data_IF_984468319039
#
_entry.id   IF_984468319039
#
_cell.length_a   1.000
_cell.length_b   1.000
_cell.length_c   1.000
_cell.angle_alpha   90.00
_cell.angle_beta   90.00
_cell.angle_gamma   90.00
#
_symmetry.space_group_name_H-M   'P 1'
#
loop_
_entity.id
_entity.type
_entity.pdbx_description
1 polymer ?
#
# COMPACT_ATOMS: atom_id res chain seq x y z
N UNK A 1 10.72 33.00 21.53
CA UNK A 1 9.70 32.25 21.67
C UNK A 1 9.83 31.33 20.30
N UNK A 2 9.54 30.35 20.33
CA UNK A 2 9.96 29.97 19.22
C UNK A 2 7.96 30.08 17.99
N UNK A 3 8.14 30.13 17.14
CA UNK A 3 6.65 30.57 16.63
C UNK A 3 6.61 29.33 15.25
N UNK A 4 5.37 28.49 15.21
CA UNK A 4 5.20 27.28 14.17
C UNK A 4 4.70 27.86 12.94
N UNK A 5 5.54 27.52 11.68
CA UNK A 5 5.47 27.33 10.37
C UNK A 5 4.13 26.60 9.97
N UNK A 6 2.57 27.34 9.88
CA UNK A 6 1.38 26.60 9.57
C UNK A 6 1.12 26.78 8.23
N UNK A 7 0.62 25.54 7.72
CA UNK A 7 0.32 26.02 5.99
C UNK A 7 -1.64 25.02 6.24
N UNK A 8 -2.33 25.92 6.01
CA UNK A 8 -3.83 25.38 5.92
C UNK A 8 -4.22 25.60 4.53
N UNK A 9 -5.22 24.41 4.07
CA UNK A 9 -5.90 24.32 2.96
C UNK A 9 -7.10 24.78 3.19
N UNK A 10 -7.62 25.61 2.96
CA UNK A 10 -9.37 26.05 2.99
C UNK A 10 -9.93 25.90 1.95
N UNK A 11 -10.95 25.26 1.91
CA UNK A 11 -11.92 24.84 0.84
C UNK A 11 -12.34 26.21 0.64
N UNK A 12 -12.66 26.84 -0.46
CA UNK A 12 -13.13 28.30 -1.09
C UNK A 12 -14.38 28.79 -0.56
N UNK A 13 -15.31 27.34 -0.31
CA UNK A 13 -17.01 27.42 -0.38
C UNK A 13 -17.56 28.57 0.86
N UNK A 14 -16.26 27.47 1.88
CA UNK A 14 -17.43 27.75 3.03
C UNK A 14 -15.94 28.08 4.12
N UNK A 15 -15.08 27.44 4.28
CA UNK A 15 -13.28 27.40 5.42
C UNK A 15 -12.89 28.40 5.01
N UNK A 16 -13.28 28.75 3.78
CA UNK A 16 -12.01 30.47 3.06
C UNK A 16 -13.08 31.44 3.32
N UNK A 17 -14.28 31.21 2.86
CA UNK A 17 -15.38 32.35 3.59
C UNK A 17 -15.64 32.50 4.89
N UNK A 18 -15.66 31.69 5.88
CA UNK A 18 -15.13 31.32 7.07
C UNK A 18 -13.94 32.56 7.99
N UNK A 19 -13.11 32.09 7.29
CA UNK A 19 -11.14 33.04 6.83
C UNK A 19 -12.05 34.56 7.39
N UNK A 20 -12.54 34.64 5.66
CA UNK A 20 -12.91 35.99 5.84
C UNK A 20 -13.50 36.51 6.74
N UNK A 21 -14.99 35.86 6.97
CA UNK A 21 -15.60 36.30 8.69
C UNK A 21 -14.89 36.67 9.45
N UNK A 22 -13.76 35.73 9.93
CA UNK A 22 -13.37 36.27 10.79
C UNK A 22 -12.73 37.28 10.88
N UNK A 23 -12.04 37.67 9.77
CA UNK A 23 -11.20 38.81 9.28
C UNK A 23 -12.25 40.17 9.37
N UNK A 24 -13.43 39.97 8.74
CA UNK A 24 -14.18 41.44 8.78
C UNK A 24 -14.70 41.32 10.80
N UNK A 25 -14.90 40.29 11.43
CA UNK A 25 -15.49 40.45 12.30
C UNK A 25 -14.32 41.21 13.58
N UNK A 26 -12.77 41.06 12.66
CA UNK A 26 -12.04 41.68 13.46
C UNK A 26 -11.76 40.71 14.66
N UNK A 27 -11.42 39.56 14.77
CA UNK A 27 -11.48 38.48 15.69
C UNK A 27 -10.04 38.10 15.47
N UNK A 28 -9.65 37.91 16.73
CA UNK A 28 -8.31 37.70 16.63
C UNK A 28 -7.60 35.98 16.12
N UNK A 29 -6.76 36.15 15.47
CA UNK A 29 -6.39 34.67 15.12
C UNK A 29 -4.59 34.82 14.91
N UNK A 30 -3.80 33.79 15.18
CA UNK A 30 -2.87 33.48 14.99
C UNK A 30 -2.04 33.56 13.98
N UNK A 31 -1.27 34.81 13.79
CA UNK A 31 -0.63 35.69 12.44
C UNK A 31 0.65 34.38 11.42
N UNK A 32 0.96 33.15 12.33
CA UNK A 32 1.67 32.52 11.62
C UNK A 32 0.62 31.53 10.47
N UNK A 33 -0.15 31.82 10.73
CA UNK A 33 -1.21 30.37 9.56
C UNK A 33 -1.07 31.24 8.10
N UNK A 34 -0.38 30.38 7.22
CA UNK A 34 -0.50 31.11 5.40
C UNK A 34 -1.53 29.79 5.31
N UNK A 35 -2.36 30.77 4.16
CA UNK A 35 -3.89 29.99 4.18
C UNK A 35 -3.33 29.69 2.51
N UNK A 36 -3.75 28.22 1.87
CA UNK A 36 -3.52 27.91 0.41
C UNK A 36 -5.09 27.78 0.21
N UNK A 37 -5.83 28.53 -0.72
CA UNK A 37 -7.31 28.54 -1.51
C UNK A 37 -7.40 27.19 -2.12
N UNK A 38 -7.96 26.01 -1.93
CA UNK A 38 -8.42 24.98 -2.68
C UNK A 38 -9.55 25.23 -3.08
N UNK A 39 -10.19 24.62 -4.41
CA UNK A 39 -11.72 24.33 -4.41
C UNK A 39 -12.40 23.88 -3.46
N UNK A 40 -11.95 22.56 -3.25
CA UNK A 40 -12.70 21.66 -2.17
C UNK A 40 -11.45 21.04 -1.15
N UNK A 41 -11.83 20.81 -0.03
CA UNK A 41 -11.21 19.73 1.14
C UNK A 41 -10.72 18.29 0.03
N UNK A 42 -11.70 18.34 -0.51
CA UNK A 42 -11.75 16.95 -2.07
C UNK A 42 -10.06 16.72 -2.28
N UNK A 43 -10.14 17.92 -3.06
CA UNK A 43 -8.55 18.53 -3.46
C UNK A 43 -7.19 18.10 -2.94
N UNK A 44 -7.49 18.49 -1.00
CA UNK A 44 -6.20 18.27 -1.10
C UNK A 44 -5.48 16.38 -0.52
N UNK A 45 -4.94 16.67 -1.58
CA UNK A 45 -4.46 14.97 -1.76
C UNK A 45 -3.00 14.86 -0.49
N UNK A 46 -2.91 13.59 -0.36
CA UNK A 46 -1.57 13.34 0.92
C UNK A 46 -0.11 13.99 0.16
N UNK A 47 -0.32 13.51 -0.84
CA UNK A 47 0.90 14.25 -1.43
C UNK A 47 1.30 15.70 -0.89
N UNK A 48 0.21 16.59 -1.02
CA UNK A 48 0.11 18.10 -0.85
C UNK A 48 0.54 18.37 0.60
N UNK A 49 0.18 17.64 1.92
CA UNK A 49 0.36 17.23 3.09
C UNK A 49 1.78 17.09 3.57
N UNK A 50 2.48 16.00 2.55
CA UNK A 50 3.45 15.36 2.64
C UNK A 50 4.44 16.59 2.45
N UNK A 51 4.28 17.21 1.22
CA UNK A 51 5.27 18.22 0.75
C UNK A 51 5.04 19.21 1.34
N UNK A 52 4.33 19.68 2.07
CA UNK A 52 3.92 20.78 2.83
C UNK A 52 4.96 20.37 4.50
N UNK A 53 5.31 19.15 4.71
CA UNK A 53 5.92 18.69 5.75
C UNK A 53 7.46 19.00 5.68
N UNK A 54 7.39 18.06 3.91
CA UNK A 54 9.07 18.05 3.35
C UNK A 54 9.46 19.76 3.25
N UNK A 55 8.71 20.49 3.12
CA UNK A 55 9.14 21.98 2.65
C UNK A 55 9.32 23.16 4.19
N UNK A 56 9.14 22.22 5.63
CA UNK A 56 9.20 22.86 6.98
C UNK A 56 8.48 23.32 7.31
N UNK A 57 6.79 22.53 7.16
CA UNK A 57 6.00 23.16 7.68
C UNK A 57 5.69 22.60 9.26
N UNK A 58 5.65 22.84 10.40
CA UNK A 58 5.28 22.32 11.79
C UNK A 58 3.58 21.78 12.08
N UNK A 59 2.93 22.39 11.13
CA UNK A 59 1.66 21.49 11.19
C UNK A 59 0.70 22.11 10.16
N UNK A 60 0.39 21.07 9.56
CA UNK A 60 -0.69 21.09 8.17
C UNK A 60 -2.12 20.90 8.66
N UNK A 61 -2.98 22.41 8.39
CA UNK A 61 -4.37 22.20 9.00
C UNK A 61 -5.12 22.09 7.48
N UNK A 62 -6.18 21.22 7.61
CA UNK A 62 -7.02 21.13 6.29
C UNK A 62 -8.29 21.55 7.08
N UNK A 63 -9.30 22.59 6.14
CA UNK A 63 -10.37 23.08 6.46
C UNK A 63 -11.18 22.35 5.25
N UNK A 64 -12.50 22.31 5.47
CA UNK A 64 -13.78 22.17 4.52
C UNK A 64 -14.98 22.52 5.14
N UNK A 65 -15.99 22.33 4.17
CA UNK A 65 -17.58 22.40 4.45
C UNK A 65 -17.86 20.92 5.37
N UNK A 66 -18.73 21.04 6.44
CA UNK A 66 -19.54 20.27 6.95
C UNK A 66 -20.17 19.09 6.26
N UNK A 67 -20.09 18.05 6.64
CA UNK A 67 -20.07 16.55 5.60
C UNK A 67 -21.98 16.67 5.64
N UNK A 68 -21.91 16.91 4.20
CA UNK A 68 -23.33 16.80 3.73
C UNK A 68 -23.30 18.49 3.45
N UNK A 69 -22.79 19.24 3.31
CA UNK A 69 -23.11 20.70 2.99
C UNK A 69 -21.83 20.91 1.93
N UNK A 70 -21.24 19.63 1.34
CA UNK A 70 -20.06 19.92 0.38
C UNK A 70 -20.40 20.52 -1.06
N UNK A 71 -20.20 21.86 -1.21
CA UNK A 71 -20.52 22.51 -2.63
C UNK A 71 -20.11 21.34 -3.68
N UNK A 72 -19.47 20.60 -3.89
CA UNK A 72 -19.15 19.27 -4.81
C UNK A 72 -19.95 18.12 -4.41
N UNK A 73 -21.05 17.98 -3.39
CA UNK A 73 -21.23 17.11 -2.47
C UNK A 73 -20.63 16.40 -2.06
N UNK A 74 -19.79 15.45 -2.42
CA UNK A 74 -19.00 14.37 -1.62
C UNK A 74 -17.65 14.82 -1.99
N UNK A 75 -17.40 16.06 -1.92
CA UNK A 75 -15.59 16.25 -2.01
C UNK A 75 -15.06 16.23 -0.62
N UNK A 76 -16.07 16.54 0.41
CA UNK A 76 -15.46 16.91 1.68
C UNK A 76 -15.07 14.98 2.17
N UNK A 77 -16.42 14.39 1.86
CA UNK A 77 -16.35 12.80 2.21
C UNK A 77 -15.01 11.98 1.85
N UNK A 78 -14.77 12.37 0.70
CA UNK A 78 -12.84 12.11 0.23
C UNK A 78 -12.04 12.62 1.09
N UNK A 79 -12.07 13.57 1.50
CA UNK A 79 -11.29 14.22 2.75
C UNK A 79 -11.13 13.44 4.14
N UNK A 80 -12.09 13.37 4.46
CA UNK A 80 -12.69 12.35 5.81
C UNK A 80 -12.29 11.12 5.75
N UNK A 81 -11.76 10.26 4.68
CA UNK A 81 -11.67 8.85 4.60
C UNK A 81 -10.42 8.89 4.15
N UNK A 82 -9.63 10.09 3.95
CA UNK A 82 -8.07 9.79 3.52
C UNK A 82 -6.98 10.37 4.16
N UNK A 83 -7.75 11.58 5.14
CA UNK A 83 -6.73 12.50 6.40
C UNK A 83 -6.45 11.63 7.21
N UNK A 84 -7.57 10.81 7.93
CA UNK A 84 -7.06 9.88 9.12
C UNK A 84 -6.04 8.73 8.84
N UNK A 85 -6.94 7.99 7.48
CA UNK A 85 -5.11 6.87 6.87
C UNK A 85 -3.68 7.61 6.52
N UNK A 86 -3.68 9.16 6.10
CA UNK A 86 -2.51 9.18 6.01
C UNK A 86 -1.87 9.76 7.69
N UNK A 87 -3.21 10.31 8.71
CA UNK A 87 -2.11 10.63 10.23
C UNK A 87 -1.94 9.21 10.92
N UNK A 88 -2.34 8.43 10.35
CA UNK A 88 -1.96 6.57 10.73
C UNK A 88 -0.43 6.49 10.22
N UNK A 89 -0.43 7.10 8.87
CA UNK A 89 1.16 6.34 8.50
C UNK A 89 2.00 7.80 9.11
N UNK A 90 1.39 8.72 8.62
CA UNK A 90 2.07 9.91 9.20
C UNK A 90 3.35 9.34 10.71
N UNK A 91 1.97 9.38 11.60
CA UNK A 91 2.22 9.08 12.83
C UNK A 91 2.94 7.26 13.01
N UNK A 92 2.76 5.99 12.37
CA UNK A 92 3.43 5.21 12.51
C UNK A 92 5.20 5.44 11.70
N UNK A 93 5.34 6.25 11.05
CA UNK A 93 6.94 6.86 10.94
C UNK A 93 7.13 7.73 11.99
N UNK A 94 6.54 8.21 13.10
CA UNK A 94 6.76 9.13 13.84
C UNK A 94 6.90 10.43 13.87
N UNK A 95 5.64 10.97 13.11
CA UNK A 95 5.23 12.55 12.96
C UNK A 95 4.34 12.21 14.30
N UNK A 96 4.20 13.59 15.29
CA UNK A 96 3.54 12.94 15.70
C UNK A 96 1.45 13.62 15.54
N UNK A 97 0.35 12.94 15.58
CA UNK A 97 -0.28 13.35 14.72
C UNK A 97 -0.88 14.69 15.10
N UNK A 98 -0.85 15.48 16.29
CA UNK A 98 -1.03 17.07 16.24
C UNK A 98 -0.59 17.95 14.96
N UNK A 99 0.00 17.24 14.41
CA UNK A 99 0.96 17.73 13.44
C UNK A 99 -0.26 18.56 12.41
N UNK A 100 -0.98 17.54 11.69
CA UNK A 100 -2.05 17.26 11.14
C UNK A 100 -3.14 17.48 11.52
N UNK A 101 -4.29 18.67 11.17
CA UNK A 101 -5.76 18.39 11.73
C UNK A 101 -6.38 18.71 10.28
N UNK A 102 -7.77 17.34 10.02
CA UNK A 102 -8.85 18.07 9.20
C UNK A 102 -10.02 18.20 10.36
N UNK A 103 -10.24 19.77 10.01
CA UNK A 103 -11.72 19.97 10.75
C UNK A 103 -12.38 20.89 9.79
N UNK A 104 -13.94 20.54 10.24
CA UNK A 104 -15.00 21.43 9.03
C UNK A 104 -15.15 22.86 9.70
N UNK A 105 -15.48 24.02 8.79
CA UNK A 105 -15.69 25.90 9.11
C UNK A 105 -16.85 25.54 7.86
N UNK A 106 -17.88 26.33 8.56
CA UNK A 106 -18.84 26.83 6.99
C UNK A 106 -18.60 28.29 6.75
N UNK A 107 -19.14 28.84 6.15
CA UNK A 107 -19.23 30.07 5.76
C UNK A 107 -19.28 31.47 6.69
N UNK A 108 -20.47 30.61 7.51
CA UNK A 108 -21.08 31.61 8.55
C UNK A 108 -20.12 31.50 10.07
N UNK A 109 -19.30 30.96 10.06
CA UNK A 109 -18.29 30.31 11.06
C UNK A 109 -17.00 30.70 11.67
N UNK A 110 -16.98 31.90 11.53
CA UNK A 110 -16.15 33.18 11.87
C UNK A 110 -15.38 33.26 13.14
N UNK A 111 -15.89 32.87 14.22
CA UNK A 111 -15.68 32.19 15.45
C UNK A 111 -15.12 31.11 15.95
N UNK A 112 -15.51 29.75 15.37
CA UNK A 112 -15.09 28.97 14.84
C UNK A 112 -14.02 28.66 14.14
N UNK A 113 -13.89 29.41 13.04
CA UNK A 113 -11.90 29.74 12.67
C UNK A 113 -11.48 29.76 13.28
N UNK A 114 -11.69 31.02 13.82
CA UNK A 114 -10.57 31.57 14.69
C UNK A 114 -10.44 31.00 16.19
N UNK A 115 -11.35 30.22 16.74
CA UNK A 115 -11.15 28.98 17.17
C UNK A 115 -9.96 27.84 16.96
N UNK A 116 -10.16 27.50 16.15
CA UNK A 116 -9.30 26.12 15.46
C UNK A 116 -8.23 26.13 15.42
N UNK A 117 -7.66 27.47 14.52
CA UNK A 117 -6.53 28.39 14.34
C UNK A 117 -5.83 28.58 15.50
N UNK A 118 -6.32 29.07 16.53
CA UNK A 118 -6.05 29.32 17.68
C UNK A 118 -5.55 27.88 18.37
N UNK A 119 -6.58 26.67 18.67
CA UNK A 119 -6.16 25.75 19.42
C UNK A 119 -4.98 24.83 18.52
N UNK A 120 -5.15 25.09 17.29
CA UNK A 120 -3.92 24.04 16.53
C UNK A 120 -2.61 24.98 16.41
N UNK A 121 -2.59 26.02 16.13
CA UNK A 121 -1.14 26.88 16.78
C UNK A 121 -0.87 26.65 17.73
N UNK A 122 -1.18 26.72 18.90
CA UNK A 122 -1.22 26.23 20.52
C UNK A 122 -0.20 24.92 20.45
N UNK A 123 -1.10 24.12 20.32
CA UNK A 123 -0.60 22.34 20.12
C UNK A 123 0.15 22.02 19.38
N UNK A 124 0.70 22.73 18.17
CA UNK A 124 1.94 22.78 17.66
C UNK A 124 3.06 23.41 18.13
N UNK A 125 2.21 24.37 18.59
CA UNK A 125 3.51 25.54 19.51
C UNK A 125 4.15 24.56 21.05
N UNK A 126 3.59 24.05 21.35
CA UNK A 126 4.04 23.10 22.60
C UNK A 126 4.21 21.28 22.22
N UNK A 127 4.61 21.23 20.73
CA UNK A 127 5.18 20.14 20.56
C UNK A 127 6.68 20.87 19.63
N UNK A 128 6.92 22.04 19.66
CA UNK A 128 8.30 22.48 19.30
C UNK A 128 8.13 22.42 17.70
N UNK A 129 9.72 22.28 17.39
CA UNK A 129 10.22 22.62 15.57
C UNK A 129 10.27 21.39 15.37
N UNK A 130 8.95 20.83 14.30
CA UNK A 130 9.16 19.64 13.30
C UNK A 130 10.68 19.30 13.29
N UNK A 131 11.35 17.96 13.82
CA UNK A 131 12.32 16.82 13.06
C UNK A 131 11.95 16.27 11.89
N UNK A 132 11.45 16.81 10.74
CA UNK A 132 10.97 15.65 9.39
C UNK A 132 11.80 15.88 8.39
N UNK A 133 12.50 17.03 7.84
CA UNK A 133 13.43 17.22 7.16
C UNK A 133 14.95 17.44 7.79
N UNK A 134 15.48 16.34 6.80
CA UNK A 134 16.93 16.04 7.19
C UNK A 134 17.74 17.08 6.09
N UNK A 135 18.39 18.15 6.58
CA UNK A 135 18.65 19.32 5.94
C UNK A 135 20.62 19.10 5.67
N UNK A 136 21.21 18.06 6.44
CA UNK A 136 22.28 17.46 6.16
C UNK A 136 22.72 16.57 4.85
N UNK A 137 23.73 16.25 3.57
CA UNK A 137 23.92 16.01 2.46
C UNK A 137 23.98 14.54 3.12
N UNK A 138 24.86 14.54 4.24
CA UNK A 138 25.32 13.15 5.13
C UNK A 138 24.62 13.08 6.54
N UNK A 139 23.54 12.70 6.17
CA UNK A 139 22.76 12.23 7.33
C UNK A 139 23.41 11.21 8.18
N UNK A 140 23.64 11.29 9.72
CA UNK A 140 24.78 10.51 10.70
C UNK A 140 23.57 9.82 11.41
N UNK A 141 23.99 8.47 10.69
CA UNK A 141 22.96 7.51 11.23
C UNK A 141 23.47 7.30 12.66
N UNK A 142 22.66 7.40 13.70
CA UNK A 142 22.63 6.76 14.98
C UNK A 142 21.97 5.21 14.50
N UNK A 143 23.51 4.64 14.59
CA UNK A 143 23.39 3.25 14.59
C UNK A 143 22.26 2.07 15.45
N UNK A 144 21.35 2.54 14.86
CA UNK A 144 20.60 1.28 15.85
C UNK A 144 21.16 0.25 14.85
N UNK A 145 21.63 -0.56 16.39
CA UNK A 145 22.44 -1.79 16.65
C UNK A 145 21.12 -2.43 15.31
N UNK A 146 21.44 -3.25 14.40
CA UNK A 146 20.68 -3.91 13.67
C UNK A 146 19.54 -4.14 14.34
N UNK A 147 18.42 -3.90 13.96
CA UNK A 147 17.26 -4.24 14.36
C UNK A 147 17.00 -5.94 14.06
N UNK A 148 17.56 -6.69 14.68
CA UNK A 148 17.22 -8.19 14.87
C UNK A 148 15.74 -8.07 15.49
N UNK A 149 14.69 -8.46 14.22
CA UNK A 149 13.36 -8.62 14.56
C UNK A 149 13.70 -9.79 15.13
N UNK A 150 13.07 -10.28 16.80
CA UNK A 150 13.13 -10.95 17.21
C UNK A 150 13.73 -12.36 16.73
N UNK A 151 14.40 -13.35 16.75
CA UNK A 151 14.99 -14.47 16.42
C UNK A 151 13.38 -15.22 15.62
N UNK A 152 13.43 -14.83 13.77
CA UNK A 152 12.09 -14.95 13.42
C UNK A 152 12.09 -16.01 13.79
N UNK A 153 10.64 -16.68 14.35
CA UNK A 153 10.35 -18.28 14.66
C UNK A 153 10.56 -19.10 13.64
N UNK A 154 11.56 -19.61 13.67
CA UNK A 154 11.49 -20.46 12.20
C UNK A 154 10.54 -21.66 12.78
N UNK A 155 9.76 -21.36 11.96
CA UNK A 155 8.54 -22.50 11.83
C UNK A 155 8.79 -23.78 10.68
N UNK A 156 9.36 -25.15 11.11
CA UNK A 156 9.84 -25.83 9.56
C UNK A 156 8.43 -26.34 9.14
N UNK A 157 8.95 -26.55 7.68
CA UNK A 157 7.99 -26.64 6.75
C UNK A 157 7.03 -27.95 6.57
N UNK A 158 5.77 -28.10 6.57
CA UNK A 158 5.36 -29.43 6.42
C UNK A 158 5.77 -29.99 5.03
N UNK A 159 6.39 -31.42 4.74
CA UNK A 159 6.76 -31.63 3.65
C UNK A 159 5.61 -32.17 3.29
N UNK A 160 5.19 -31.82 2.62
CA UNK A 160 3.84 -32.61 1.79
C UNK A 160 3.83 -32.80 0.63
N UNK A 161 3.59 -34.49 0.29
CA UNK A 161 3.94 -35.51 -0.41
C UNK A 161 2.76 -35.32 -2.28
N UNK A 162 2.06 -34.16 -1.62
CA UNK A 162 0.74 -34.14 -2.82
C UNK A 162 1.60 -32.89 -3.68
N UNK A 163 2.38 -32.23 -4.08
CA UNK A 163 2.61 -31.28 -5.34
C UNK A 163 2.91 -32.12 -6.32
N UNK A 164 3.30 -33.25 -6.50
CA UNK A 164 3.78 -33.91 -7.73
C UNK A 164 1.85 -34.45 -8.27
N UNK A 165 0.82 -34.76 -7.67
CA UNK A 165 -0.47 -35.13 -7.97
C UNK A 165 -0.57 -33.76 -8.51
N UNK A 166 -1.10 -32.83 -7.41
CA UNK A 166 -1.16 -31.15 -8.06
C UNK A 166 -0.48 -30.23 -9.13
N UNK A 167 0.65 -30.98 -9.59
CA UNK A 167 1.30 -30.55 -10.81
C UNK A 167 0.98 -31.37 -11.66
N UNK A 168 0.62 -33.02 -11.85
CA UNK A 168 -0.08 -33.76 -13.09
C UNK A 168 -1.25 -32.63 -12.99
N UNK A 169 -1.86 -32.80 -11.98
CA UNK A 169 -3.81 -32.13 -12.32
C UNK A 169 -3.67 -30.83 -13.24
N UNK A 170 -2.75 -29.84 -12.79
CA UNK A 170 -1.93 -28.69 -13.29
C UNK A 170 -1.76 -28.66 -14.65
N UNK A 171 -0.95 -29.56 -15.03
CA UNK A 171 -0.97 -29.64 -16.45
C UNK A 171 -1.66 -30.44 -17.65
N UNK A 172 -2.35 -31.24 -16.91
CA UNK A 172 -3.57 -31.72 -17.67
C UNK A 172 -4.48 -30.95 -17.85
N UNK A 173 -5.27 -30.02 -17.01
CA UNK A 173 -5.66 -28.74 -17.09
C UNK A 173 -5.34 -28.18 -17.76
N UNK A 174 -4.27 -27.54 -17.86
CA UNK A 174 -3.58 -26.21 -18.90
C UNK A 174 -3.66 -26.73 -20.09
N UNK A 175 -3.17 -28.40 -20.28
CA UNK A 175 -3.46 -29.07 -21.87
C UNK A 175 -4.99 -28.76 -22.28
N UNK A 176 -5.89 -29.22 -21.34
CA UNK A 176 -6.90 -28.83 -22.13
C UNK A 176 -7.21 -27.53 -22.11
N UNK A 177 -7.42 -26.87 -21.50
CA UNK A 177 -7.60 -24.76 -21.65
C UNK A 177 -7.17 -25.30 -22.89
N UNK A 178 -5.82 -25.25 -23.33
CA UNK A 178 -5.07 -24.70 -24.38
C UNK A 178 -5.41 -25.58 -25.96
N UNK A 179 -6.01 -26.60 -25.85
CA UNK A 179 -6.51 -27.53 -26.95
C UNK A 179 -7.56 -27.20 -27.44
N UNK A 180 -8.48 -27.10 -25.99
CA UNK A 180 -10.05 -26.79 -26.65
C UNK A 180 -10.61 -24.99 -26.69
N UNK A 181 -9.19 -23.92 -26.81
CA UNK A 181 -8.84 -22.79 -27.47
C UNK A 181 -9.72 -21.87 -26.49
N UNK A 182 -9.95 -22.37 -25.02
CA UNK A 182 -10.55 -21.68 -24.03
C UNK A 182 -9.52 -20.51 -22.98
N UNK A 183 -8.35 -20.75 -23.49
CA UNK A 183 -7.07 -19.46 -23.37
C UNK A 183 -5.99 -19.75 -24.42
N UNK A 184 -5.56 -18.65 -24.90
CA UNK A 184 -4.49 -18.35 -25.74
C UNK A 184 -3.39 -18.73 -25.57
N UNK A 185 -3.20 -18.62 -23.75
CA UNK A 185 -1.54 -18.83 -22.88
C UNK A 185 -2.20 -19.26 -21.77
N UNK A 186 -1.51 -20.02 -21.14
CA UNK A 186 -1.06 -20.19 -19.76
C UNK A 186 -0.29 -19.58 -19.31
N UNK A 187 -0.21 -18.72 -18.25
CA UNK A 187 0.83 -18.27 -17.12
C UNK A 187 1.02 -18.91 -15.82
N UNK A 188 2.37 -19.31 -15.44
CA UNK A 188 1.89 -20.32 -14.42
C UNK A 188 4.22 -20.44 -14.33
N UNK A 189 3.73 -21.65 -13.54
CA UNK A 189 5.72 -21.64 -12.64
C UNK A 189 6.23 -22.32 -13.88
N UNK A 190 7.43 -22.44 -14.30
CA UNK A 190 8.46 -23.27 -14.55
C UNK A 190 10.06 -23.77 -13.26
N UNK A 191 10.78 -24.66 -13.56
CA UNK A 191 12.09 -24.42 -12.82
C UNK A 191 13.09 -23.94 -14.27
N UNK A 192 13.88 -22.74 -13.63
CA UNK A 192 14.70 -22.60 -14.50
C UNK A 192 15.92 -23.42 -15.00
N UNK A 193 16.87 -22.71 -15.53
CA UNK A 193 18.42 -23.72 -15.69
C UNK A 193 18.73 -23.97 -14.29
N UNK A 194 18.80 -23.14 -13.44
CA UNK A 194 19.53 -22.91 -12.10
C UNK A 194 18.81 -23.63 -10.98
N UNK A 195 17.94 -24.33 -11.40
CA UNK A 195 16.89 -25.13 -10.26
C UNK A 195 16.02 -23.97 -9.71
N UNK A 196 16.14 -22.65 -9.95
CA UNK A 196 15.12 -21.71 -9.28
C UNK A 196 13.58 -21.50 -10.31
N UNK A 197 12.50 -21.55 -9.34
CA UNK A 197 11.13 -21.57 -9.97
C UNK A 197 11.31 -19.95 -10.60
N UNK A 198 10.45 -19.88 -11.86
CA UNK A 198 10.12 -18.38 -12.29
C UNK A 198 8.83 -18.34 -13.12
N UNK A 199 8.17 -17.54 -13.59
CA UNK A 199 7.24 -17.76 -14.34
C UNK A 199 7.29 -18.02 -15.53
N UNK A 200 6.06 -18.85 -16.08
CA UNK A 200 6.25 -19.19 -17.43
C UNK A 200 5.28 -18.64 -18.45
N UNK A 201 5.30 -19.27 -19.20
CA UNK A 201 4.19 -18.85 -20.58
C UNK A 201 4.14 -19.88 -21.44
N UNK A 202 3.46 -20.51 -21.44
CA UNK A 202 2.59 -21.63 -22.77
C UNK A 202 1.44 -21.56 -23.27
N UNK A 203 1.93 -21.25 -24.73
CA UNK A 203 0.91 -21.54 -25.77
C UNK A 203 0.79 -22.47 -26.62
N UNK A 204 1.64 -23.65 -26.53
CA UNK A 204 1.78 -24.68 -27.13
C UNK A 204 1.76 -25.79 -26.03
N UNK A 205 -0.04 -26.74 -26.30
CA UNK A 205 -0.49 -27.62 -25.69
C UNK A 205 1.12 -28.39 -25.14
N UNK A 206 2.07 -28.79 -26.29
CA UNK A 206 3.03 -29.98 -26.03
C UNK A 206 3.88 -28.99 -25.19
N UNK A 207 4.02 -27.95 -24.35
CA UNK A 207 4.96 -27.64 -23.65
C UNK A 207 4.56 -27.43 -22.39
N UNK A 208 3.04 -27.95 -21.81
CA UNK A 208 2.71 -27.67 -20.60
C UNK A 208 3.48 -28.67 -19.51
N UNK A 209 4.45 -29.61 -19.89
CA UNK A 209 5.30 -30.56 -19.06
C UNK A 209 6.00 -29.28 -18.32
N UNK A 210 6.88 -28.48 -18.83
CA UNK A 210 7.39 -26.98 -17.81
C UNK A 210 6.67 -26.91 -16.94
N UNK A 211 5.22 -26.55 -17.06
CA UNK A 211 4.29 -26.23 -15.56
C UNK A 211 4.79 -27.22 -14.13
N UNK A 212 5.21 -26.25 -13.27
CA UNK A 212 5.27 -26.78 -11.71
C UNK A 212 4.59 -26.28 -10.86
N UNK A 213 4.25 -26.78 -9.68
CA UNK A 213 3.72 -26.11 -8.61
C UNK A 213 4.58 -26.98 -7.30
N UNK A 214 5.02 -25.92 -6.50
CA UNK A 214 5.59 -26.45 -5.52
C UNK A 214 5.68 -25.02 -4.43
N UNK A 215 6.37 -25.41 -3.26
CA UNK A 215 6.65 -24.36 -2.30
C UNK A 215 7.52 -23.46 -2.32
N UNK A 216 7.98 -23.00 -3.94
CA UNK A 216 9.13 -22.49 -4.64
C UNK A 216 8.20 -21.39 -5.69
N UNK A 217 7.46 -21.66 -5.90
CA UNK A 217 5.89 -20.50 -6.78
C UNK A 217 6.15 -19.41 -6.03
N UNK A 218 6.89 -18.83 -5.89
CA UNK A 218 7.04 -17.63 -4.94
C UNK A 218 6.18 -16.23 -5.66
N UNK A 219 6.45 -16.02 -7.31
CA UNK A 219 5.82 -15.06 -7.53
C UNK A 219 4.82 -14.70 -7.48
N UNK A 220 4.24 -13.59 -7.73
CA UNK A 220 2.84 -12.75 -8.10
C UNK A 220 2.39 -12.77 -9.56
N UNK A 221 2.18 -14.21 -10.39
CA UNK A 221 1.96 -13.84 -11.35
C UNK A 221 0.79 -12.76 -12.48
N UNK A 222 0.55 -12.16 -11.70
CA UNK A 222 -0.43 -10.96 -11.80
C UNK A 222 0.13 -10.37 -12.59
N UNK A 223 1.32 -9.35 -12.19
CA UNK A 223 2.23 -8.65 -12.93
C UNK A 223 2.60 -8.51 -14.24
N UNK A 224 2.42 -10.21 -14.94
CA UNK A 224 2.82 -9.97 -16.50
C UNK A 224 1.50 -10.09 -17.04
N UNK A 225 -0.11 -10.40 -16.27
CA UNK A 225 -1.40 -10.11 -17.23
C UNK A 225 -1.41 -8.95 -18.12
N UNK A 226 -1.36 -7.87 -17.46
CA UNK A 226 -1.58 -6.34 -18.66
C UNK A 226 -0.96 -6.67 -19.52
N UNK A 227 0.58 -6.88 -19.83
CA UNK A 227 0.83 -6.81 -21.16
C UNK A 227 0.84 -8.39 -21.76
N UNK A 228 0.34 -9.30 -21.22
CA UNK A 228 -0.60 -10.25 -22.11
C UNK A 228 -1.62 -10.18 -22.33
N UNK A 229 -2.36 -9.56 -21.81
CA UNK A 229 -3.96 -9.34 -22.42
C UNK A 229 -3.55 -8.24 -23.48
N UNK A 230 -3.07 -7.12 -23.58
CA UNK A 230 -2.03 -6.77 -24.51
C UNK A 230 -2.08 -7.13 -25.68
N UNK A 231 -0.78 -7.95 -25.80
CA UNK A 231 -0.43 -8.83 -26.41
C UNK A 231 -1.39 -9.65 -27.14
N UNK A 232 -2.45 -10.42 -26.79
CA UNK A 232 -3.02 -11.23 -27.26
C UNK A 232 -4.51 -10.97 -27.45
N UNK A 233 -4.19 -9.50 -27.94
CA UNK A 233 -5.38 -8.95 -28.82
C UNK A 233 -6.95 -9.24 -28.97
N UNK A 234 -7.50 -9.63 -27.66
CA UNK A 234 -8.82 -9.71 -26.99
C UNK A 234 -9.24 -11.63 -26.89
N UNK A 235 -7.82 -12.31 -27.14
CA UNK A 235 -7.96 -13.88 -26.53
C UNK A 235 -8.15 -13.68 -25.13
N UNK A 236 -8.38 -14.89 -24.50
CA UNK A 236 -8.44 -15.31 -23.04
C UNK A 236 -6.80 -15.78 -22.41
N UNK A 237 -6.88 -15.54 -21.29
CA UNK A 237 -5.62 -15.46 -21.24
C UNK A 237 -5.72 -16.60 -19.59
N UNK A 238 -5.32 -17.67 -19.63
CA UNK A 238 -5.09 -18.59 -18.19
C UNK A 238 -3.94 -18.13 -17.77
N UNK A 239 -4.33 -18.51 -16.49
CA UNK A 239 -3.57 -17.96 -15.23
C UNK A 239 -3.72 -18.82 -14.08
N UNK A 240 -2.36 -19.27 -13.45
CA UNK A 240 -2.34 -20.19 -12.51
C UNK A 240 -2.47 -19.19 -11.04
N UNK A 241 -3.07 -18.92 -10.11
CA UNK A 241 -3.53 -18.55 -8.62
C UNK A 241 -3.38 -18.89 -7.67
N UNK A 242 -2.37 -18.75 -7.01
CA UNK A 242 -2.82 -18.50 -5.36
C UNK A 242 -3.61 -17.66 -5.17
N UNK A 243 -3.82 -17.82 -3.39
CA UNK A 243 -4.96 -17.27 -2.78
C UNK A 243 -4.70 -15.96 -2.80
N UNK A 244 -3.49 -15.51 -2.57
CA UNK A 244 -2.82 -13.73 -2.58
C UNK A 244 -2.97 -13.21 -3.98
N UNK A 245 -2.97 -14.24 -4.66
CA UNK A 245 -2.70 -13.58 -6.58
C UNK A 245 -4.18 -13.55 -6.78
N UNK A 246 -5.12 -14.50 -5.79
CA UNK A 246 -6.41 -14.64 -6.80
C UNK A 246 -7.38 -13.60 -5.72
N UNK A 247 -6.58 -12.95 -5.19
CA UNK A 247 -6.92 -11.83 -4.23
C UNK A 247 -6.94 -10.41 -4.71
N UNK A 248 -5.21 -10.29 -5.98
CA UNK A 248 -4.85 -9.48 -6.56
C UNK A 248 -6.06 -9.12 -7.70
N UNK A 249 -6.70 -10.24 -7.73
CA UNK A 249 -7.38 -10.45 -9.22
C UNK A 249 -8.76 -9.59 -8.61
N UNK A 250 -9.64 -9.35 -7.48
CA UNK A 250 -10.30 -9.39 -7.43
C UNK A 250 -10.14 -7.68 -6.87
N UNK A 251 -9.06 -7.22 -6.80
CA UNK A 251 -8.92 -5.75 -6.54
C UNK A 251 -9.15 -5.36 -7.89
N UNK A 252 -7.93 -6.02 -8.95
CA UNK A 252 -8.00 -5.93 -10.33
C UNK A 252 -8.87 -5.15 -11.32
N UNK A 253 -10.27 -6.75 -11.19
CA UNK A 253 -11.80 -6.18 -11.24
C UNK A 253 -12.49 -5.35 -10.77
N UNK A 254 -12.09 -5.33 -9.41
CA UNK A 254 -12.97 -3.74 -9.21
C UNK A 254 -12.57 -2.24 -9.51
N UNK A 255 -11.39 -2.29 -9.90
CA UNK A 255 -10.59 -1.34 -10.82
C UNK A 255 -10.84 -1.10 -11.96
N UNK A 256 -12.03 -2.10 -12.67
CA UNK A 256 -12.14 -1.95 -14.17
C UNK A 256 -10.30 -2.56 -15.06
N UNK A 257 -9.77 -2.85 -14.62
CA UNK A 257 -8.12 -3.28 -15.22
C UNK A 257 -8.41 -4.08 -15.99
N UNK A 258 -9.20 -5.13 -16.05
CA UNK A 258 -9.87 -6.02 -17.32
C UNK A 258 -10.81 -6.67 -16.67
N UNK A 259 -11.78 -7.31 -17.73
CA UNK A 259 -12.92 -7.96 -17.54
C UNK A 259 -12.70 -9.71 -17.11
N UNK A 260 -13.62 -10.28 -16.59
CA UNK A 260 -13.22 -11.48 -16.05
C UNK A 260 -13.65 -12.19 -16.95
N UNK A 261 -14.38 -11.66 -18.24
CA UNK A 261 -14.31 -13.18 -19.54
C UNK A 261 -13.02 -12.78 -20.31
N UNK A 262 -11.87 -12.19 -20.00
CA UNK A 262 -10.64 -11.87 -20.62
C UNK A 262 -9.34 -12.91 -19.75
N UNK A 263 -9.86 -13.54 -18.60
CA UNK A 263 -8.94 -14.40 -18.04
C UNK A 263 -9.78 -16.00 -17.61
N UNK A 264 -9.21 -16.96 -17.51
CA UNK A 264 -9.04 -18.32 -17.29
C UNK A 264 -8.31 -18.37 -16.00
N UNK A 265 -8.74 -18.59 -14.58
CA UNK A 265 -8.11 -18.78 -13.71
C UNK A 265 -8.34 -20.03 -12.79
N UNK A 266 -7.15 -20.53 -13.05
CA UNK A 266 -6.55 -21.81 -12.42
C UNK A 266 -6.30 -21.80 -11.17
N UNK A 267 -7.12 -22.10 -10.12
CA UNK A 267 -6.74 -21.65 -8.68
C UNK A 267 -5.76 -22.73 -8.24
N UNK A 268 -4.60 -22.49 -7.27
CA UNK A 268 -4.10 -23.69 -6.79
C UNK A 268 -4.37 -23.63 -5.23
N UNK A 269 -4.63 -24.60 -4.17
CA UNK A 269 -4.72 -24.47 -2.86
C UNK A 269 -3.14 -23.99 -2.72
N UNK A 270 -2.64 -23.28 -1.31
CA UNK A 270 -1.42 -22.92 -1.31
C UNK A 270 -1.37 -23.57 0.20
N UNK A 271 -0.05 -23.97 0.33
CA UNK A 271 0.32 -23.94 1.86
C UNK A 271 1.68 -23.33 2.55
N UNK A 272 1.72 -22.37 1.74
CA UNK A 272 2.85 -21.31 1.84
C UNK A 272 3.65 -21.86 1.31
N UNK A 273 5.16 -20.80 1.05
CA UNK A 273 5.89 -20.43 0.27
C UNK A 273 7.65 -20.82 1.27
N UNK A 274 8.26 -21.36 0.75
CA UNK A 274 9.33 -21.42 1.47
C UNK A 274 10.64 -19.72 1.30
N UNK A 275 11.54 -19.70 2.86
CA UNK A 275 12.45 -18.95 2.39
C UNK A 275 13.25 -19.00 1.30
N UNK A 276 13.77 -18.07 0.90
CA UNK A 276 14.83 -17.49 0.04
C UNK A 276 14.08 -18.35 -1.60
N UNK A 277 13.26 -18.76 -1.71
CA UNK A 277 12.38 -19.00 -3.04
C UNK A 277 12.26 -17.72 -4.09
N UNK A 278 12.81 -17.87 -5.36
CA UNK A 278 12.70 -16.64 -6.39
C UNK A 278 14.50 -16.10 -6.03
N UNK A 279 15.10 -16.30 -5.58
CA UNK A 279 16.30 -15.61 -5.01
C UNK A 279 17.52 -16.67 -4.94
N UNK A 280 17.42 -17.47 -4.72
CA UNK A 280 18.17 -18.88 -4.11
C UNK A 280 18.09 -20.14 -3.64
N UNK A 281 18.79 -20.30 -2.48
CA UNK A 281 18.74 -21.87 -2.02
C UNK A 281 17.33 -21.87 -1.01
N UNK A 282 16.50 -23.15 -1.39
CA UNK A 282 15.04 -22.34 -1.11
C UNK A 282 15.09 -23.30 0.57
N UNK A 283 15.02 -22.61 2.18
CA UNK A 283 15.44 -23.12 3.34
C UNK A 283 13.98 -23.99 3.75
N UNK A 284 14.56 -24.67 4.74
CA UNK A 284 13.25 -25.50 5.70
C UNK A 284 12.20 -24.59 6.58
N UNK A 285 11.73 -23.33 6.04
CA UNK A 285 10.83 -22.66 6.85
C UNK A 285 10.36 -22.24 5.54
N UNK A 286 8.75 -21.69 6.35
CA UNK A 286 8.23 -20.08 5.58
C UNK A 286 8.71 -19.11 5.40
N UNK A 287 8.68 -18.40 4.53
CA UNK A 287 8.32 -16.66 4.18
C UNK A 287 7.31 -16.32 5.45
N UNK A 288 7.87 -15.08 6.16
CA UNK A 288 7.23 -14.41 6.99
C UNK A 288 5.40 -13.87 6.91
N UNK A 289 5.44 -13.74 5.37
CA UNK A 289 3.96 -13.24 4.92
C UNK A 289 3.40 -14.68 4.96
N UNK A 290 3.80 -15.70 5.34
CA UNK A 290 3.34 -17.23 4.78
C UNK A 290 2.81 -17.53 6.49
N UNK A 291 3.44 -17.07 7.33
CA UNK A 291 3.04 -17.42 8.86
C UNK A 291 2.05 -16.67 9.24
N UNK A 292 1.82 -15.72 8.41
CA UNK A 292 0.32 -14.95 9.01
C UNK A 292 -0.61 -14.71 7.96
N UNK A 293 -0.53 -15.73 6.47
CA UNK A 293 -1.25 -15.56 6.20
C UNK A 293 -2.40 -16.78 6.29
N UNK A 294 -4.24 -15.96 6.41
CA UNK A 294 -4.81 -16.78 6.92
C UNK A 294 -5.93 -17.56 5.21
N UNK A 295 -5.46 -17.22 4.08
CA UNK A 295 -6.08 -17.55 3.27
C UNK A 295 -5.34 -18.52 2.71
N UNK A 296 -5.91 -19.99 1.78
CA UNK A 296 -5.20 -20.77 1.16
C UNK A 296 -5.92 -21.42 0.30
N UNK A 297 -7.18 -21.19 0.14
CA UNK A 297 -7.93 -21.66 -0.98
C UNK A 297 -7.99 -20.21 -2.22
N UNK A 298 -7.75 -20.14 -3.24
CA UNK A 298 -8.39 -18.98 -3.98
C UNK A 298 -9.87 -18.67 -3.85
N UNK A 299 -9.90 -17.35 -3.68
CA UNK A 299 -11.27 -16.57 -3.14
C UNK A 299 -11.97 -16.40 -4.40
N UNK A 300 -11.12 -16.62 -5.87
CA UNK A 300 -11.74 -16.46 -6.98
C UNK A 300 -11.04 -17.82 -8.06
N UNK A 301 -11.88 -18.13 -8.67
CA UNK A 301 -10.96 -19.22 -9.91
C UNK A 301 -12.11 -20.13 -10.92
N UNK A 302 -11.82 -20.44 -11.95
CA UNK A 302 -12.66 -21.10 -12.51
C UNK A 302 -12.79 -22.83 -12.55
N UNK A 303 -10.92 -23.22 -12.18
CA UNK A 303 -10.89 -24.41 -11.49
C UNK A 303 -10.50 -24.50 -10.35
N UNK A 304 -10.41 -25.37 -9.43
CA UNK A 304 -9.26 -25.16 -8.11
C UNK A 304 -9.05 -26.74 -8.22
N UNK A 305 -7.51 -26.61 -7.91
CA UNK A 305 -6.43 -27.41 -7.85
C UNK A 305 -5.91 -28.08 -6.66
N UNK A 306 -6.17 -29.18 -6.08
CA UNK A 306 -5.31 -29.10 -4.81
C UNK A 306 -6.01 -29.70 -3.33
N UNK A 307 -6.09 -30.05 -2.41
CA UNK A 307 -6.83 -29.81 -1.25
C UNK A 307 -5.94 -29.34 -0.18
N UNK A 308 -6.44 -28.81 1.17
CA UNK A 308 -5.78 -27.86 2.21
C UNK A 308 -5.72 -29.50 2.94
N UNK A 309 -4.10 -29.59 3.08
CA UNK A 309 -3.78 -30.73 3.88
C UNK A 309 -3.37 -30.77 4.85
N UNK A 310 -2.94 -29.46 5.29
CA UNK A 310 -2.70 -28.88 6.47
C UNK A 310 -2.28 -27.40 6.20
N UNK A 311 -3.03 -26.67 7.39
CA UNK A 311 -2.60 -25.24 7.61
C UNK A 311 -1.29 -25.07 8.28
N UNK A 312 -0.58 -24.13 7.52
CA UNK A 312 0.91 -23.63 8.38
C UNK A 312 0.35 -23.73 9.80
N UNK A 313 1.52 -23.26 10.22
CA UNK A 313 1.72 -23.46 11.87
C UNK A 313 1.32 -22.03 12.30
N UNK A 314 0.32 -21.05 12.24
CA UNK A 314 0.26 -19.98 12.43
C UNK A 314 0.59 -19.06 13.29
N UNK A 315 1.54 -18.12 12.77
CA UNK A 315 2.44 -17.32 13.90
C UNK A 315 1.10 -15.99 13.47
N UNK A 316 0.13 -15.43 13.70
CA UNK A 316 -0.62 -14.50 13.61
C UNK A 316 0.25 -13.16 14.27
N UNK A 317 0.83 -13.95 15.24
CA UNK A 317 1.35 -13.34 16.25
C UNK A 317 2.65 -11.88 15.57
N UNK A 318 3.52 -12.66 14.58
CA UNK A 318 4.83 -12.17 14.04
C UNK A 318 4.71 -11.04 13.19
N UNK A 319 4.12 -11.12 12.18
CA UNK A 319 3.94 -9.67 11.79
C UNK A 319 3.44 -8.49 12.54
N UNK A 320 2.67 -8.56 13.35
CA UNK A 320 1.94 -8.40 14.36
C UNK A 320 3.00 -7.61 15.63
N UNK A 321 3.68 -8.13 16.09
CA UNK A 321 5.05 -8.00 16.83
C UNK A 321 5.53 -7.25 16.30
N UNK A 322 6.29 -6.99 15.39
CA UNK A 322 7.09 -6.32 15.30
C UNK A 322 6.36 -4.53 14.41
N UNK A 323 4.86 -4.36 13.91
CA UNK A 323 4.33 -3.31 14.26
C UNK A 323 3.99 -2.79 15.63
N UNK A 324 3.62 -3.63 17.01
CA UNK A 324 3.35 -3.45 18.08
C UNK A 324 4.66 -3.01 18.76
N UNK A 325 6.19 -3.46 18.10
CA UNK A 325 7.19 -2.84 18.57
C UNK A 325 7.25 -1.56 18.11
N UNK A 326 7.15 -1.52 16.79
CA UNK A 326 7.48 0.17 16.37
C UNK A 326 6.28 1.13 16.88
N UNK A 327 5.03 0.79 17.32
CA UNK A 327 4.68 1.69 17.91
C UNK A 327 4.58 2.17 19.41
N UNK A 328 5.57 0.84 20.20
CA UNK A 328 5.68 1.36 21.42
C UNK A 328 6.87 2.41 21.46
N UNK A 329 7.65 2.35 20.67
CA UNK A 329 9.14 3.24 20.36
C UNK A 329 8.40 4.93 20.63
N UNK A 330 9.02 5.87 21.17
CA UNK A 330 9.12 7.23 20.55
C UNK A 330 8.89 7.59 19.68
N UNK A 331 8.12 8.74 19.35
CA UNK A 331 8.14 9.71 18.04
C UNK A 331 9.60 9.84 17.11
N UNK A 332 10.55 10.02 18.05
CA UNK A 332 11.98 10.51 17.62
C UNK A 332 12.42 8.78 17.58
N UNK A 333 12.32 7.76 17.87
CA UNK A 333 13.31 6.66 17.48
C UNK A 333 12.28 5.99 16.74
N UNK A 334 10.84 6.25 16.81
CA UNK A 334 10.38 5.74 14.94
C UNK A 334 11.12 7.04 13.76
N UNK A 335 10.95 7.81 13.88
CA UNK A 335 11.46 8.51 12.65
C UNK A 335 13.02 8.13 12.41
N UNK A 336 13.87 7.75 13.49
CA UNK A 336 15.02 7.55 13.29
C UNK A 336 15.36 5.88 12.44
N UNK A 337 14.41 4.89 13.01
CA UNK A 337 14.10 3.39 12.05
C UNK A 337 13.59 3.84 11.44
N UNK A 338 12.63 4.53 10.69
CA UNK A 338 12.51 4.63 9.47
C UNK A 338 13.38 5.30 7.94
N UNK A 339 13.91 6.36 9.01
CA UNK A 339 15.22 7.19 8.03
C UNK A 339 16.29 6.59 7.93
N UNK A 340 16.65 5.37 9.04
CA UNK A 340 17.68 4.34 8.46
C UNK A 340 17.09 3.27 7.26
N UNK A 341 16.40 3.02 7.66
CA UNK A 341 15.49 2.15 6.40
C UNK A 341 15.55 2.51 5.13
N UNK A 342 14.70 3.66 5.05
CA UNK A 342 15.16 4.89 3.66
C UNK A 342 16.42 4.71 3.22
N UNK A 343 17.37 5.72 3.93
CA UNK A 343 18.51 5.95 3.45
C UNK A 343 19.21 4.52 2.72
N UNK A 344 19.40 3.60 3.01
CA UNK A 344 19.69 2.41 2.73
C UNK A 344 19.02 1.98 1.33
N UNK A 345 17.81 2.89 0.62
CA UNK A 345 17.33 2.48 -0.75
C UNK A 345 17.90 3.14 -1.74
N UNK A 346 18.13 2.30 -2.40
CA UNK A 346 19.11 2.66 -3.63
C UNK A 346 17.84 2.99 -5.39
N UNK A 347 16.75 3.24 -4.78
CA UNK A 347 16.03 3.42 -5.60
C UNK A 347 15.63 2.88 -6.96
N UNK A 348 15.64 1.44 -6.87
CA UNK A 348 15.95 0.65 -8.00
C UNK A 348 14.45 0.82 -8.61
N UNK A 349 13.71 0.51 -7.81
CA UNK A 349 12.02 0.68 -8.31
C UNK A 349 11.57 -0.92 -8.05
N UNK A 350 12.01 -1.99 -7.93
CA UNK A 350 11.78 -3.28 -8.01
C UNK A 350 11.00 -3.97 -7.03
N UNK A 351 10.61 -3.01 -6.01
CA UNK A 351 9.32 -2.96 -5.25
C UNK A 351 8.05 -2.35 -5.72
N UNK A 352 8.40 -1.31 -6.61
CA UNK A 352 7.22 -1.40 -7.77
C UNK A 352 7.34 -2.04 -8.67
N UNK A 353 7.94 -2.18 -9.60
CA UNK A 353 8.14 -3.33 -10.64
C UNK A 353 7.04 -4.49 -10.43
N UNK A 354 7.96 -4.97 -9.30
CA UNK A 354 7.28 -6.15 -8.49
C UNK A 354 5.36 -6.26 -8.06
N UNK A 355 4.80 -5.09 -7.82
CA UNK A 355 3.85 -5.21 -7.19
C UNK A 355 2.65 -5.05 -8.45
N UNK A 356 1.40 -6.24 -8.46
CA UNK A 356 0.68 -6.11 -9.50
C UNK A 356 -0.11 -5.09 -9.34
N UNK A 357 -0.32 -4.42 -8.21
CA UNK A 357 -1.14 -2.82 -7.69
C UNK A 357 -1.13 -2.08 -8.37
N UNK A 358 0.41 -1.92 -8.24
CA UNK A 358 1.18 -0.74 -8.62
C UNK A 358 1.30 -0.43 -9.92
N UNK A 359 0.17 -0.74 -10.76
CA UNK A 359 -0.01 -0.98 -12.70
C UNK A 359 -0.48 0.83 -13.34
N UNK A 360 0.04 1.55 -12.44
CA UNK A 360 -0.10 3.25 -13.48
C UNK A 360 0.86 3.08 -14.26
N UNK A 361 0.33 3.72 -15.50
CA UNK A 361 1.20 3.89 -16.90
C UNK A 361 2.24 4.59 -16.92
N UNK A 362 1.98 6.23 -16.17
CA UNK A 362 2.93 7.17 -15.35
C UNK A 362 3.34 7.42 -13.78
N UNK A 363 4.29 6.91 -13.32
CA UNK A 363 4.37 7.07 -11.80
C UNK A 363 4.62 8.46 -11.52
N UNK A 364 3.95 8.90 -10.88
CA UNK A 364 4.85 10.32 -10.09
C UNK A 364 5.89 10.52 -9.96
N UNK A 365 6.40 9.07 -8.91
CA UNK A 365 7.90 9.00 -8.58
C UNK A 365 8.55 8.68 -9.39
N UNK A 366 8.55 8.38 -10.52
CA UNK A 366 9.51 7.86 -11.49
C UNK A 366 9.60 9.18 -12.74
N UNK A 367 8.77 10.19 -12.33
CA UNK A 367 8.54 10.92 -13.28
C UNK A 367 10.15 12.22 -12.80
N UNK A 368 10.57 12.28 -14.37
CA UNK A 368 12.11 13.53 -13.63
C UNK A 368 11.87 15.00 -14.05
N UNK A 369 10.08 15.23 -14.54
CA UNK A 369 9.86 16.69 -14.51
C UNK A 369 8.13 16.74 -13.19
N UNK A 370 8.65 15.42 -12.31
CA UNK A 370 7.51 15.61 -11.39
C UNK A 370 7.74 16.91 -10.38
N UNK A 371 7.24 18.23 -10.11
CA UNK A 371 7.02 19.86 -9.35
C UNK A 371 6.95 19.05 -8.40
N UNK A 372 6.30 17.57 -7.59
CA UNK A 372 6.37 17.48 -6.73
C UNK A 372 7.30 16.86 -5.17
N UNK A 373 7.95 16.02 -6.35
CA UNK A 373 9.22 14.57 -5.43
C UNK A 373 10.00 14.49 -6.69
N UNK A 374 11.09 14.62 -6.41
CA UNK A 374 12.31 14.06 -7.26
C UNK A 374 12.26 12.86 -7.13
N UNK A 375 13.37 12.03 -8.25
CA UNK A 375 13.69 11.30 -8.66
C UNK A 375 15.21 10.88 -7.89
N UNK A 376 15.69 11.88 -7.17
CA UNK A 376 16.88 12.13 -6.69
C UNK A 376 17.21 10.66 -5.55
N UNK A 377 17.78 10.92 -5.03
CA UNK A 377 18.81 9.47 -3.76
C UNK A 377 18.85 9.87 -2.67
N UNK A 378 18.37 11.86 -2.44
CA UNK A 378 18.23 11.89 -1.25
C UNK A 378 17.06 11.28 0.16
N UNK A 379 17.57 11.50 1.22
CA UNK A 379 16.78 10.39 2.39
C UNK A 379 15.53 11.07 2.40
N UNK A 380 15.04 12.44 2.11
CA UNK A 380 13.76 13.08 2.18
C UNK A 380 13.15 12.30 0.65
N UNK A 381 13.20 12.71 -0.37
CA UNK A 381 12.97 11.70 -1.31
C UNK A 381 12.80 10.34 -1.41
N UNK A 382 13.57 9.74 -0.96
CA UNK A 382 13.63 8.52 -0.65
C UNK A 382 12.54 8.01 0.23
N UNK A 383 12.16 8.87 1.34
CA UNK A 383 10.80 8.70 2.42
C UNK A 383 9.54 9.22 1.77
N UNK A 384 9.48 10.12 0.42
CA UNK A 384 8.15 10.54 0.22
C UNK A 384 7.80 9.78 -0.84
N UNK A 385 8.69 9.53 -1.59
CA UNK A 385 8.69 7.81 -2.66
C UNK A 385 7.36 6.72 -1.60
N UNK A 386 8.65 6.20 -0.54
CA UNK A 386 7.90 4.61 0.18
C UNK A 386 7.30 5.42 1.04
N UNK A 387 6.46 6.52 1.37
CA UNK A 387 5.03 6.79 2.73
C UNK A 387 4.29 6.81 1.09
N UNK A 388 4.22 8.29 -0.22
CA UNK A 388 3.52 8.03 -0.61
C UNK A 388 3.16 6.56 -1.46
N UNK A 389 4.02 5.73 -1.98
CA UNK A 389 3.46 4.43 -2.23
C UNK A 389 2.59 3.85 -1.73
N UNK A 390 3.16 3.78 -0.10
CA UNK A 390 2.33 2.74 0.66
C UNK A 390 1.04 3.49 0.92
N UNK A 391 1.17 4.39 0.82
CA UNK A 391 0.01 5.57 0.77
C UNK A 391 -1.49 5.07 -0.27
N UNK A 392 -0.36 4.87 -1.47
CA UNK A 392 -1.33 4.52 -2.94
C UNK A 392 -2.16 3.43 -3.29
N UNK A 393 -1.06 2.40 -1.92
CA UNK A 393 -1.83 0.70 -1.62
C UNK A 393 -2.68 1.17 -0.50
N UNK A 394 -3.09 1.67 -0.13
CA UNK A 394 -3.93 1.56 1.43
C UNK A 394 -5.13 1.40 0.62
N UNK A 395 -6.25 -0.02 0.87
CA UNK A 395 -6.98 -0.45 1.12
C UNK A 395 -6.63 -1.12 -0.14
N UNK A 396 -5.73 -1.54 -0.93
CA UNK A 396 -5.61 -2.28 -2.34
C UNK A 396 -4.57 -3.32 -1.88
N UNK A 397 -3.59 -3.51 -1.17
CA UNK A 397 -2.13 -4.25 -0.73
C UNK A 397 -2.84 -5.47 -0.33
N UNK A 398 -2.96 -6.55 -0.97
CA UNK A 398 -3.40 -8.49 -0.71
C UNK A 398 -2.56 -9.37 0.65
N UNK A 399 -0.94 -8.07 0.96
CA UNK A 399 -0.13 -8.81 1.94
C UNK A 399 0.56 -10.24 1.10
N UNK A 400 0.68 -10.05 -0.27
CA UNK A 400 1.68 -10.83 -0.81
C UNK A 400 3.26 -10.22 -0.55
N UNK A 401 3.76 -9.39 -0.01
CA UNK A 401 5.09 -9.29 -0.15
C UNK A 401 6.11 -9.41 -0.70
N UNK A 402 5.39 -9.39 -1.93
CA UNK A 402 6.22 -9.60 -2.98
C UNK A 402 7.33 -8.03 -3.34
N UNK A 403 6.83 -6.95 -2.96
CA UNK A 403 7.66 -5.68 -2.38
C UNK A 403 8.84 -5.45 -1.45
N UNK A 404 8.50 -5.94 -0.21
CA UNK A 404 10.00 -6.46 0.62
C UNK A 404 10.66 -7.61 -0.39
N UNK A 405 10.18 -8.70 -0.70
CA UNK A 405 10.90 -10.12 -1.15
C UNK A 405 11.96 -9.81 -2.17
N UNK A 406 11.79 -8.65 -3.03
CA UNK A 406 12.76 -8.06 -4.06
C UNK A 406 13.57 -7.16 -3.66
N UNK A 407 13.40 -6.32 -2.53
CA UNK A 407 14.42 -4.96 -2.19
C UNK A 407 15.58 -5.70 -2.07
N UNK A 408 16.70 -5.51 -2.78
CA UNK A 408 18.59 -5.91 -2.50
C UNK A 408 18.84 -5.24 -1.14
N UNK A 409 18.04 -4.29 -0.69
CA UNK A 409 18.55 -3.59 0.45
C UNK A 409 17.55 -4.12 2.10
N UNK A 410 16.77 -5.38 1.50
CA UNK A 410 15.70 -6.00 2.77
C UNK A 410 15.36 -4.94 3.64
N UNK A 411 14.76 -3.56 2.59
CA UNK A 411 13.71 -2.63 3.93
C UNK A 411 12.82 -2.99 4.20
N UNK A 412 12.23 -3.04 5.03
CA UNK A 412 10.52 -4.02 5.58
C UNK A 412 9.69 -3.25 5.36
N UNK A 413 9.82 -2.69 3.96
CA UNK A 413 8.61 -2.07 3.20
C UNK A 413 7.02 -2.58 2.98
N UNK A 414 7.00 -3.84 3.69
CA UNK A 414 5.85 -4.64 3.85
C UNK A 414 4.91 -3.78 5.24
N UNK A 415 5.77 -3.53 6.72
CA UNK A 415 5.02 -3.19 7.27
C UNK A 415 4.75 -1.89 7.44
N UNK A 416 4.75 -0.68 6.28
CA UNK A 416 3.89 0.08 6.11
C UNK A 416 2.76 -0.16 5.38
N UNK A 417 2.61 -1.33 4.79
CA UNK A 417 1.69 -1.35 3.96
C UNK A 417 0.52 -2.29 4.75
N UNK A 418 1.42 -3.43 6.30
CA UNK A 418 0.25 -4.31 6.63
C UNK A 418 -0.30 -3.02 7.65
N UNK A 419 0.41 -2.05 8.49
CA UNK A 419 -0.55 -0.94 9.01
C UNK A 419 -1.11 0.01 8.33
N UNK A 420 -1.35 -0.05 7.41
CA UNK A 420 -2.66 0.47 6.28
C UNK A 420 -3.02 -0.62 6.11
N UNK A 421 -3.38 -1.23 6.22
CA UNK A 421 -4.21 -2.32 5.42
C UNK A 421 -5.08 -2.68 7.07
N UNK A 422 -4.15 -2.78 8.67
CA UNK A 422 -4.93 -2.51 9.46
C UNK A 422 -5.76 -1.21 9.67
N UNK A 423 -5.32 -0.23 9.46
CA UNK A 423 -6.16 0.95 9.53
C UNK A 423 -7.68 0.85 8.55
N UNK A 424 -7.30 0.83 7.79
CA UNK A 424 -8.28 0.44 6.21
C UNK A 424 -9.46 -0.47 7.26
N UNK A 425 -8.88 -1.92 7.82
CA UNK A 425 -9.97 -2.43 7.69
C UNK A 425 -10.62 -2.14 9.33
N UNK A 426 -9.68 -1.50 10.30
CA UNK A 426 -10.28 -1.11 11.36
C UNK A 426 -10.88 0.15 11.38
N UNK A 427 -11.21 1.23 10.54
CA UNK A 427 -11.86 2.40 9.98
C UNK A 427 -13.18 1.68 9.06
N UNK A 428 -12.99 0.61 8.12
CA UNK A 428 -14.15 0.51 7.40
C UNK A 428 -14.89 -0.73 7.40
N UNK A 429 -14.03 -1.53 8.07
CA UNK A 429 -14.44 -3.43 8.02
C UNK A 429 -13.95 -3.82 6.69
N UNK A 430 -13.11 -3.30 5.82
CA UNK A 430 -12.43 -3.57 4.82
C UNK A 430 -10.97 -4.31 4.39
N UNK A 431 -11.30 -5.68 3.83
CA UNK A 431 -9.73 -5.88 3.69
C UNK A 431 -9.47 -6.59 1.92
N UNK A 432 -8.73 -5.78 1.42
CA UNK A 432 -8.27 -5.76 -0.21
C UNK A 432 -8.28 -7.06 -0.50
N UNK A 433 -9.36 -7.37 -1.24
CA UNK A 433 -9.57 -8.72 -2.98
C UNK A 433 -10.16 -9.74 -1.73
N UNK A 434 -10.98 -9.79 -0.74
CA UNK A 434 -11.70 -10.38 -0.41
C UNK A 434 -13.07 -10.99 -1.36
N UNK A 435 -13.56 -10.08 -1.92
CA UNK A 435 -14.37 -9.92 -2.87
C UNK A 435 -14.11 -9.15 -4.29
N UNK A 436 -15.03 -8.91 -5.34
CA UNK A 436 -15.09 -8.03 -6.21
C UNK A 436 -15.44 -6.65 -5.44
N UNK A 437 -14.51 -6.10 -4.73
CA UNK A 437 -15.54 -4.68 -3.94
C UNK A 437 -14.02 -3.55 -4.11
N UNK A 438 -14.54 -2.13 -4.89
CA UNK A 438 -13.77 -1.33 -4.50
C UNK A 438 -12.89 -0.54 -2.82
N UNK A 439 -11.95 -0.14 -3.25
CA UNK A 439 -11.25 0.71 -1.70
C UNK A 439 -12.42 1.64 -1.58
N UNK A 440 -12.27 1.52 -0.23
CA UNK A 440 -13.59 2.46 0.45
C UNK A 440 -12.16 4.26 0.64
N UNK A 441 -10.81 3.98 0.17
CA UNK A 441 -10.09 5.24 -0.04
C UNK A 441 -10.16 5.54 -1.42
N UNK A 442 -10.33 4.43 -1.85
CA UNK A 442 -10.03 5.47 -3.77
C UNK A 442 -12.02 5.76 -3.78
N UNK A 443 -12.55 5.00 -3.57
CA UNK A 443 -14.24 5.50 -3.61
C UNK A 443 -15.20 5.97 -2.61
N UNK A 444 -16.23 6.44 -3.22
CA UNK A 444 -17.11 7.16 -2.10
C UNK A 444 -18.60 5.74 -1.64
N UNK A 445 -18.38 5.97 -0.71
CA UNK A 445 -19.10 4.57 0.09
C UNK A 445 -20.93 5.23 -0.79
N UNK A 446 -21.45 4.35 -1.45
CA UNK A 446 -22.83 5.26 -2.14
C UNK A 446 -23.58 4.70 -1.02
N UNK A 447 -23.23 4.17 0.48
CA UNK A 447 -24.38 4.09 1.38
C UNK A 447 -24.52 5.17 2.75
N UNK A 448 -23.30 5.58 2.52
CA UNK A 448 -22.84 7.15 3.45
C UNK A 448 -22.91 8.29 2.65
N UNK A 449 -23.65 8.27 1.51
CA UNK A 449 -24.20 9.47 0.74
C UNK A 449 -24.99 10.73 1.25
N UNK A 450 -25.76 9.17 2.14
CA UNK A 450 -27.28 10.30 2.78
C UNK A 450 -27.59 9.99 4.15
N UNK A 451 -26.19 9.53 4.84
CA UNK A 451 -26.44 10.13 6.62
C UNK A 451 -26.04 10.78 7.02
#
# INVERSE_FOLDING_TARGET
MYEPKIIAFLCTWCSYTGADLAGTARLKTPHNLRAIRVPCSGRVSPELVMKAFAEGADGVLVLGCHIGECHYDTGNHRAAKRMPILQALLEFVGLEPQRLRLDWVSASEGERFARIVAEFVEGVRDLGPIQWRVESRFWEIKKFESFEFENQRITPVCQSHHYAAATASLRDHARQVLTTGTASCVIGYEVGPRGITRPAFISDPAEVDRLVWNQACTHNLITYLKQKLAAESGKRVAIVVKPCDSRTINVLLSENRFTREQVYLIGMACEGIREGAGFGKVEDHYQARCLACTEHIPMVSDTLIGEMVSQPGHDLAHPFSSISHLQSLSATDRIEFWLNQFDRCIRCYACRQTCPICDCPTCLYESDDSLWVGMNIAINEKRTFHLGRAYHLAGRCVGCNECERVCPMEIPVSLLNIKLAQEVEAAFGYRAGLTVAPSPITTILLEEAKA
#
